data_IF_550180490107
#
_entry.id   IF_550180490107
#
_cell.length_a   1.000
_cell.length_b   1.000
_cell.length_c   1.000
_cell.angle_alpha   90.00
_cell.angle_beta   90.00
_cell.angle_gamma   90.00
#
_symmetry.space_group_name_H-M   'P 1'
#
loop_
_entity.id
_entity.type
_entity.pdbx_description
1 polymer ?
#
# COMPACT_ATOMS: atom_id res chain seq x y z
N UNK A 1 53.15 48.01 -8.22
CA UNK A 1 53.66 46.98 -7.42
C UNK A 1 51.71 47.16 -6.30
N UNK A 2 50.53 45.49 -6.20
CA UNK A 2 50.01 45.86 -5.86
C UNK A 2 48.73 46.50 -5.81
N UNK A 3 47.45 46.24 -6.08
CA UNK A 3 46.91 44.95 -6.39
C UNK A 3 45.58 45.09 -6.70
N UNK A 4 44.99 44.16 -8.19
CA UNK A 4 43.76 44.28 -8.32
C UNK A 4 42.41 43.16 -7.37
N UNK A 5 41.38 44.34 -7.16
CA UNK A 5 40.18 43.69 -6.22
C UNK A 5 39.19 43.75 -6.98
N UNK A 6 38.81 42.90 -7.81
CA UNK A 6 37.32 42.40 -8.57
C UNK A 6 36.29 43.26 -7.96
N UNK A 7 35.20 43.42 -7.86
CA UNK A 7 33.83 43.54 -8.04
C UNK A 7 33.23 44.44 -6.94
N UNK A 8 32.32 45.13 -7.46
CA UNK A 8 31.82 46.42 -6.66
C UNK A 8 30.66 45.89 -6.31
N UNK A 9 30.38 45.81 -5.27
CA UNK A 9 28.61 45.59 -4.45
C UNK A 9 27.94 46.75 -4.80
N UNK A 10 27.33 46.53 -6.16
CA UNK A 10 25.91 47.25 -5.77
C UNK A 10 24.82 45.99 -6.18
N UNK A 11 23.90 45.74 -5.07
CA UNK A 11 22.52 45.35 -4.89
C UNK A 11 21.95 46.38 -5.48
N UNK A 12 21.50 46.46 -6.13
CA UNK A 12 19.99 47.52 -6.37
C UNK A 12 18.84 46.51 -6.72
N UNK A 13 18.09 46.65 -5.63
CA UNK A 13 16.91 46.12 -5.08
C UNK A 13 16.34 46.03 -6.82
N UNK A 14 16.73 44.59 -7.71
CA UNK A 14 15.52 43.75 -8.62
C UNK A 14 14.37 44.38 -8.10
N UNK A 15 13.78 45.31 -9.22
CA UNK A 15 12.27 45.49 -8.92
C UNK A 15 11.67 43.82 -10.04
N UNK A 16 11.15 43.54 -8.66
CA UNK A 16 10.25 42.13 -9.23
C UNK A 16 8.64 42.64 -9.15
N UNK A 17 8.31 43.05 -10.46
CA UNK A 17 6.77 43.23 -10.64
C UNK A 17 6.37 42.02 -10.30
N UNK A 18 5.62 42.21 -9.13
CA UNK A 18 4.29 41.28 -8.62
C UNK A 18 3.74 40.75 -10.04
N UNK A 19 3.74 39.94 -10.34
CA UNK A 19 2.68 39.46 -11.30
C UNK A 19 1.12 39.22 -10.85
N UNK A 20 -0.13 40.19 -10.49
CA UNK A 20 -1.00 40.36 -9.81
C UNK A 20 -1.45 39.25 -10.26
N UNK A 21 -1.83 37.79 -9.38
CA UNK A 21 -2.85 36.72 -9.75
C UNK A 21 -3.96 37.45 -9.51
N UNK A 22 -4.78 37.53 -10.48
CA UNK A 22 -6.27 37.49 -11.07
C UNK A 22 -6.96 36.53 -9.63
N UNK A 23 -7.45 37.06 -8.60
CA UNK A 23 -8.11 36.15 -7.85
C UNK A 23 -9.31 36.21 -8.49
N UNK A 24 -10.00 34.98 -8.90
CA UNK A 24 -10.93 34.12 -9.59
C UNK A 24 -11.75 34.08 -8.12
N UNK A 25 -12.43 34.88 -8.31
CA UNK A 25 -13.54 34.91 -6.84
C UNK A 25 -14.65 33.16 -7.05
N UNK A 26 -13.98 31.99 -6.55
CA UNK A 26 -14.75 30.99 -6.92
C UNK A 26 -15.85 31.58 -6.31
N UNK A 27 -17.17 31.23 -7.27
CA UNK A 27 -18.56 31.28 -6.74
C UNK A 27 -18.41 30.50 -5.51
N UNK A 28 -18.95 30.83 -4.46
CA UNK A 28 -19.58 30.43 -3.14
C UNK A 28 -20.56 28.56 -3.73
N UNK A 29 -20.00 27.80 -4.23
CA UNK A 29 -21.06 26.36 -3.84
C UNK A 29 -21.78 26.80 -2.89
N UNK A 30 -22.54 26.49 -3.04
CA UNK A 30 -23.70 26.30 -1.49
C UNK A 30 -24.08 25.37 -1.59
N UNK A 31 -23.03 24.10 -0.57
CA UNK A 31 -23.10 22.99 -0.79
C UNK A 31 -24.68 22.59 0.06
N UNK A 32 -25.12 22.37 -0.63
CA UNK A 32 -26.41 21.85 0.35
C UNK A 32 -26.23 21.03 1.31
N UNK A 33 -26.50 21.29 2.47
CA UNK A 33 -26.39 20.05 4.03
C UNK A 33 -26.83 18.89 3.98
N UNK A 34 -27.82 18.58 2.71
CA UNK A 34 -27.98 16.95 2.20
C UNK A 34 -26.98 16.20 1.62
N UNK A 35 -25.82 16.38 1.29
CA UNK A 35 -24.56 16.13 0.06
C UNK A 35 -23.64 16.17 1.67
N UNK A 36 -23.77 16.60 2.69
CA UNK A 36 -22.75 15.86 3.74
C UNK A 36 -22.79 14.83 4.30
N UNK A 37 -22.61 13.70 3.73
CA UNK A 37 -22.11 12.43 4.37
C UNK A 37 -21.33 12.38 5.18
N UNK A 38 -21.30 12.62 6.49
CA UNK A 38 -20.18 12.28 7.46
C UNK A 38 -19.84 11.22 7.71
N UNK A 39 -18.41 10.91 7.80
CA UNK A 39 -18.31 9.49 8.28
C UNK A 39 -18.99 8.80 9.26
N UNK A 40 -19.26 7.65 9.14
CA UNK A 40 -19.67 6.74 10.46
C UNK A 40 -18.59 6.55 11.50
N UNK A 41 -19.01 6.75 12.80
CA UNK A 41 -18.31 6.70 13.86
C UNK A 41 -17.96 5.24 14.15
N UNK A 42 -17.04 4.33 13.88
CA UNK A 42 -16.98 3.00 13.67
C UNK A 42 -16.81 2.66 15.67
N UNK A 43 -17.81 1.54 15.80
CA UNK A 43 -17.34 1.39 17.37
C UNK A 43 -16.30 0.71 17.76
N UNK A 44 -15.81 0.79 18.60
CA UNK A 44 -15.07 0.19 19.69
C UNK A 44 -15.12 -1.54 19.25
N UNK A 45 -16.03 -2.21 19.64
CA UNK A 45 -16.13 -3.80 18.91
C UNK A 45 -15.43 -3.80 17.57
N UNK A 46 -16.05 -2.65 16.75
CA UNK A 46 -16.02 -2.88 15.23
C UNK A 46 -14.18 -3.01 14.76
N UNK A 47 -13.97 -2.13 15.57
CA UNK A 47 -12.23 -2.35 15.66
C UNK A 47 -11.70 -2.99 16.09
N UNK A 48 -11.90 -3.77 17.46
CA UNK A 48 -11.60 -4.83 18.25
C UNK A 48 -11.67 -6.17 17.01
N UNK A 49 -12.87 -6.21 16.27
CA UNK A 49 -12.87 -7.36 15.65
C UNK A 49 -12.32 -7.41 14.33
N UNK A 50 -11.66 -6.36 13.38
CA UNK A 50 -11.03 -5.87 12.54
C UNK A 50 -9.51 -6.15 12.76
N UNK A 51 -9.11 -5.42 14.16
CA UNK A 51 -7.66 -6.22 14.65
C UNK A 51 -7.27 -7.25 15.06
N UNK A 52 -8.17 -8.52 15.38
CA UNK A 52 -8.29 -9.66 15.30
C UNK A 52 -8.12 -10.42 14.29
N UNK A 53 -9.14 -10.07 13.27
CA UNK A 53 -9.04 -10.35 11.69
C UNK A 53 -7.56 -10.35 10.98
N UNK A 54 -7.13 -9.01 11.06
CA UNK A 54 -5.76 -8.75 10.27
C UNK A 54 -4.73 -10.04 11.44
N UNK A 55 -4.62 -10.02 12.22
CA UNK A 55 -3.45 -10.58 12.72
C UNK A 55 -3.80 -12.18 12.25
N UNK A 56 -5.30 -13.00 12.72
CA UNK A 56 -5.45 -14.07 12.42
C UNK A 56 -5.02 -14.43 10.57
N UNK A 57 -5.25 -13.36 10.07
CA UNK A 57 -5.10 -13.55 8.46
C UNK A 57 -3.27 -13.34 8.23
N UNK A 58 -2.55 -12.52 8.67
CA UNK A 58 -1.33 -12.54 8.63
C UNK A 58 -0.27 -13.94 9.55
N UNK A 59 -1.71 -14.43 10.62
CA UNK A 59 -0.47 -15.60 11.13
C UNK A 59 -0.79 -17.05 9.72
N UNK A 60 -1.96 -16.67 9.11
CA UNK A 60 -2.35 -17.51 8.23
C UNK A 60 -1.34 -17.65 6.97
N UNK A 61 -1.08 -16.52 6.47
CA UNK A 61 -0.48 -16.23 5.43
C UNK A 61 0.87 -16.50 5.92
N UNK A 62 1.82 -16.35 6.82
CA UNK A 62 2.91 -16.55 7.66
C UNK A 62 3.05 -18.07 7.35
N UNK A 63 2.64 -18.92 8.17
CA UNK A 63 2.33 -20.34 8.17
C UNK A 63 2.16 -21.06 6.68
N UNK A 64 1.25 -20.52 5.82
CA UNK A 64 1.37 -21.04 4.57
C UNK A 64 2.26 -20.66 3.66
N UNK A 65 3.46 -19.59 3.96
CA UNK A 65 4.24 -19.27 3.04
C UNK A 65 6.10 -20.42 4.06
N UNK A 66 5.54 -20.20 5.09
CA UNK A 66 6.86 -21.10 5.63
C UNK A 66 6.83 -22.95 5.50
N UNK A 67 5.13 -23.33 4.93
CA UNK A 67 5.60 -24.74 4.74
C UNK A 67 5.12 -24.85 3.36
N UNK A 68 5.16 -23.89 2.39
CA UNK A 68 4.98 -24.14 1.05
C UNK A 68 5.95 -23.79 -0.04
N UNK A 69 6.64 -22.39 0.48
CA UNK A 69 7.88 -22.11 -0.09
C UNK A 69 8.78 -22.38 -0.12
N UNK A 70 9.78 -21.76 -1.21
CA UNK A 70 9.84 -20.63 -1.89
C UNK A 70 8.68 -20.81 -3.17
N UNK A 71 8.03 -19.76 -3.52
CA UNK A 71 7.15 -19.80 -4.75
C UNK A 71 7.29 -18.20 -5.36
N UNK A 72 6.75 -18.39 -6.46
CA UNK A 72 5.83 -16.95 -6.99
C UNK A 72 5.06 -16.32 -6.48
N UNK A 73 5.59 -14.65 -6.23
CA UNK A 73 4.40 -13.71 -5.70
C UNK A 73 3.10 -13.81 -6.04
N UNK A 74 2.90 -13.36 -6.96
CA UNK A 74 1.72 -13.48 -8.16
C UNK A 74 0.80 -14.94 -7.79
N UNK A 75 2.06 -16.21 -8.00
CA UNK A 75 0.94 -17.53 -7.45
C UNK A 75 0.53 -17.65 -5.97
N UNK A 76 1.06 -16.86 -5.24
CA UNK A 76 1.06 -16.89 -3.58
C UNK A 76 -0.19 -16.02 -3.50
N UNK A 77 -0.18 -14.42 -3.78
CA UNK A 77 -1.31 -13.53 -3.29
C UNK A 77 -2.35 -13.53 -3.98
N UNK A 78 -2.34 -14.04 -5.58
CA UNK A 78 -3.65 -13.74 -6.19
C UNK A 78 -4.72 -14.49 -5.96
N UNK A 79 -5.75 -14.42 -5.60
CA UNK A 79 -7.03 -14.95 -5.97
C UNK A 79 -7.72 -14.95 -6.70
N UNK A 80 -7.90 -16.34 -7.29
CA UNK A 80 -8.68 -15.94 -9.38
C UNK A 80 -10.44 -15.13 -8.86
N UNK A 81 -10.75 -15.73 -7.95
CA UNK A 81 -12.12 -15.64 -7.64
C UNK A 81 -12.48 -13.88 -7.19
N UNK A 82 -10.82 -13.48 -6.49
CA UNK A 82 -12.05 -12.14 -6.01
C UNK A 82 -10.21 -10.88 -6.30
N UNK A 83 -10.49 -9.45 -6.84
CA UNK A 83 -9.64 -9.22 -6.58
C UNK A 83 -9.32 -8.45 -5.33
N UNK A 84 -10.84 -7.95 -4.72
CA UNK A 84 -10.17 -7.60 -3.09
C UNK A 84 -9.48 -8.33 -2.17
N UNK A 85 -9.55 -9.86 -2.51
CA UNK A 85 -8.93 -10.93 -1.62
C UNK A 85 -7.42 -10.74 -1.88
N UNK A 86 -7.18 -10.51 -3.32
CA UNK A 86 -5.70 -10.62 -3.90
C UNK A 86 -4.94 -8.96 -3.17
N UNK A 87 -5.67 -7.82 -3.34
CA UNK A 87 -5.42 -6.88 -2.78
C UNK A 87 -5.41 -6.83 -0.89
N UNK A 88 -6.05 -7.67 -0.32
CA UNK A 88 -6.01 -7.73 1.10
C UNK A 88 -4.60 -9.12 1.51
N UNK A 89 -4.09 -10.01 0.67
CA UNK A 89 -3.87 -10.61 0.60
C UNK A 89 -2.44 -10.25 0.39
N UNK A 90 -2.02 -9.27 -0.39
CA UNK A 90 -0.80 -8.65 -0.67
C UNK A 90 -0.61 -7.36 0.74
N UNK A 91 -1.73 -6.46 1.33
CA UNK A 91 -1.45 -5.85 2.20
C UNK A 91 -0.92 -6.59 3.08
N UNK A 92 -1.48 -7.98 3.66
CA UNK A 92 -1.49 -9.03 4.42
C UNK A 92 0.37 -9.38 4.52
N UNK A 93 0.31 -9.56 3.06
CA UNK A 93 2.02 -10.01 3.09
C UNK A 93 3.47 -8.68 3.62
N UNK A 94 2.69 -7.93 3.20
CA UNK A 94 3.53 -6.68 3.56
C UNK A 94 3.88 -6.54 5.21
N UNK A 95 3.15 -6.66 6.04
CA UNK A 95 3.50 -6.96 7.47
C UNK A 95 4.86 -8.03 7.60
N UNK A 96 4.64 -9.23 7.19
CA UNK A 96 6.06 -9.84 6.78
C UNK A 96 6.99 -9.47 6.15
N UNK A 97 6.92 -9.08 4.70
CA UNK A 97 8.02 -8.08 4.44
C UNK A 97 8.36 -7.20 5.30
N UNK A 98 7.86 -6.30 6.22
CA UNK A 98 8.21 -5.04 7.01
C UNK A 98 8.73 -5.62 8.32
N UNK A 99 8.40 -7.00 8.94
CA UNK A 99 8.97 -7.59 10.01
C UNK A 99 10.02 -8.39 9.37
N UNK A 100 10.29 -8.33 8.25
CA UNK A 100 11.88 -9.36 7.87
C UNK A 100 11.82 -10.98 7.79
N UNK A 101 10.14 -10.81 7.63
CA UNK A 101 9.63 -12.38 7.42
C UNK A 101 9.61 -13.09 6.61
N UNK A 102 9.74 -12.20 5.36
CA UNK A 102 9.46 -12.77 4.01
C UNK A 102 10.35 -11.91 3.46
N UNK A 103 11.14 -11.99 2.36
CA UNK A 103 11.33 -11.88 0.74
C UNK A 103 11.56 -11.67 -0.71
N UNK A 104 11.35 -10.81 -1.22
CA UNK A 104 11.05 -10.56 -2.58
C UNK A 104 12.22 -10.30 -3.44
N UNK A 105 12.66 -11.48 -4.22
CA UNK A 105 13.64 -11.61 -5.15
C UNK A 105 13.53 -11.86 -6.59
N UNK A 106 14.01 -11.17 -7.37
CA UNK A 106 13.78 -11.09 -8.55
C UNK A 106 14.56 -12.13 -9.31
N UNK A 107 13.85 -13.47 -9.91
CA UNK A 107 15.04 -14.68 -10.12
C UNK A 107 14.34 -14.52 -11.80
N UNK A 108 15.39 -13.69 -12.79
CA UNK A 108 15.07 -14.41 -14.08
C UNK A 108 13.68 -13.42 -14.49
N UNK A 109 13.72 -12.23 -13.98
CA UNK A 109 12.44 -11.28 -14.45
C UNK A 109 11.10 -11.93 -13.66
N UNK A 110 11.18 -12.63 -13.21
CA UNK A 110 10.09 -13.26 -11.88
C UNK A 110 10.47 -12.82 -10.42
N UNK A 111 9.23 -12.43 -9.51
CA UNK A 111 9.31 -12.14 -8.39
C UNK A 111 9.45 -13.67 -7.62
N UNK A 112 9.86 -14.32 -6.89
CA UNK A 112 10.30 -15.14 -6.12
C UNK A 112 9.78 -14.82 -4.48
N UNK A 113 9.23 -15.01 -3.83
CA UNK A 113 8.37 -14.98 -2.35
C UNK A 113 9.04 -16.18 -1.35
N UNK A 114 10.12 -15.62 -0.44
CA UNK A 114 10.94 -16.54 0.04
C UNK A 114 10.84 -16.58 1.79
N UNK A 115 10.38 -17.53 2.74
CA UNK A 115 10.60 -17.10 4.47
C UNK A 115 11.48 -16.79 4.89
N UNK A 116 12.07 -16.16 5.49
CA UNK A 116 12.40 -16.38 6.34
C UNK A 116 12.35 -15.97 7.86
N UNK A 117 13.42 -16.88 8.99
CA UNK A 117 13.39 -16.05 10.72
C UNK A 117 13.74 -14.72 10.44
N UNK A 118 12.68 -13.88 11.44
CA UNK A 118 13.23 -12.40 12.10
C UNK A 118 14.67 -12.35 11.45
N UNK A 119 15.35 -11.32 11.21
CA UNK A 119 16.73 -11.48 11.79
C UNK A 119 17.11 -10.57 13.09
N UNK A 120 17.91 -11.10 14.04
CA UNK A 120 18.32 -11.15 15.35
C UNK A 120 19.03 -9.22 14.82
N UNK A 121 19.07 -8.68 15.98
CA UNK A 121 19.10 -7.31 16.01
C UNK A 121 20.80 -7.26 15.88
N UNK A 122 21.62 -8.08 15.74
CA UNK A 122 23.32 -7.96 14.94
C UNK A 122 22.70 -7.74 13.29
N UNK A 123 21.96 -8.85 12.87
CA UNK A 123 21.90 -8.67 11.59
C UNK A 123 21.26 -7.63 11.38
N UNK A 124 20.79 -7.06 11.42
CA UNK A 124 20.17 -5.50 11.61
C UNK A 124 20.78 -4.71 11.46
N UNK A 125 22.35 -4.92 12.24
CA UNK A 125 23.34 -3.65 12.29
C UNK A 125 24.17 -4.05 10.62
N UNK A 126 24.50 -5.03 10.71
CA UNK A 126 25.02 -5.69 9.17
C UNK A 126 24.78 -5.11 8.11
N UNK A 127 24.11 -4.05 7.53
CA UNK A 127 23.53 -3.48 6.41
C UNK A 127 22.08 -4.06 5.85
N UNK A 128 21.30 -4.64 7.11
CA UNK A 128 19.95 -5.52 5.99
C UNK A 128 19.37 -4.31 5.18
N UNK A 129 19.16 -3.81 4.28
CA UNK A 129 18.34 -2.84 3.55
C UNK A 129 17.03 -2.85 3.32
N UNK A 130 16.32 -1.92 3.60
CA UNK A 130 14.98 -1.72 3.26
C UNK A 130 14.24 -1.62 2.23
N UNK A 131 14.64 -2.18 1.36
CA UNK A 131 14.18 -2.27 -0.04
C UNK A 131 12.36 -1.94 -0.06
N UNK A 132 11.87 -1.05 -0.73
CA UNK A 132 10.42 -0.17 -0.86
C UNK A 132 9.75 -0.90 -2.22
N UNK A 133 9.02 -1.20 -2.23
CA UNK A 133 8.43 -2.31 -3.15
C UNK A 133 6.98 -1.58 -4.12
N UNK A 134 7.07 -0.71 -4.40
CA UNK A 134 5.53 -0.09 -5.41
C UNK A 134 4.92 -0.85 -6.40
N UNK A 135 3.86 -1.80 -5.85
CA UNK A 135 2.75 -2.12 -7.02
C UNK A 135 1.72 -2.01 -7.06
N UNK A 136 1.70 -1.26 -8.45
CA UNK A 136 0.06 -1.23 -8.91
C UNK A 136 -1.02 -2.35 -9.00
N UNK A 137 -1.63 -2.39 -8.98
CA UNK A 137 -2.52 -3.95 -8.81
C UNK A 137 -4.46 -2.97 -9.29
N UNK A 138 -4.84 -3.25 -10.55
CA UNK A 138 -5.77 -2.79 -10.24
C UNK A 138 -6.54 -3.97 -11.44
N UNK A 139 -7.94 -3.68 -11.98
CA UNK A 139 -8.80 -4.89 -12.34
C UNK A 139 -8.52 -5.54 -13.42
N UNK A 140 -7.72 -5.29 -14.22
CA UNK A 140 -7.42 -5.61 -15.41
C UNK A 140 -6.10 -6.05 -15.30
N UNK A 141 -5.07 -5.39 -15.02
CA UNK A 141 -3.60 -6.40 -14.32
C UNK A 141 -4.04 -7.74 -13.84
N UNK A 142 -4.83 -7.65 -12.77
CA UNK A 142 -5.37 -8.51 -11.89
C UNK A 142 -5.71 -9.88 -12.44
N UNK A 143 -6.24 -9.82 -13.90
CA UNK A 143 -7.20 -10.72 -14.61
C UNK A 143 -5.80 -11.41 -15.87
N UNK A 144 -5.45 -10.24 -16.16
CA UNK A 144 -4.12 -10.87 -17.24
C UNK A 144 -3.06 -11.64 -16.20
N UNK A 145 -2.81 -11.39 -14.74
CA UNK A 145 -2.05 -12.03 -14.10
C UNK A 145 -2.41 -13.51 -13.58
N UNK A 146 -3.71 -13.56 -13.61
CA UNK A 146 -4.81 -15.19 -13.25
C UNK A 146 -4.33 -15.78 -14.40
N UNK A 147 -5.13 -15.05 -15.67
CA UNK A 147 -4.48 -15.75 -17.03
C UNK A 147 -3.08 -16.33 -17.29
N UNK A 148 -2.21 -15.21 -17.23
CA UNK A 148 -0.68 -15.52 -18.02
C UNK A 148 -0.40 -16.52 -16.76
N UNK A 149 -0.30 -16.73 -15.41
CA UNK A 149 0.18 -17.45 -14.42
C UNK A 149 -0.46 -18.68 -14.47
N UNK A 150 -1.91 -18.75 -15.35
CA UNK A 150 -3.02 -19.99 -15.28
C UNK A 150 -3.14 -19.77 -13.41
N UNK A 151 -3.57 -18.97 -13.05
CA UNK A 151 -3.82 -19.08 -11.17
C UNK A 151 -5.56 -19.45 -11.39
N UNK A 152 -6.05 -20.97 -11.13
CA UNK A 152 -7.10 -21.69 -11.27
C UNK A 152 -7.47 -21.95 -9.44
N UNK A 153 -6.66 -21.77 -8.65
CA UNK A 153 -7.62 -21.59 -7.42
C UNK A 153 -6.22 -21.00 -6.18
N UNK A 154 -6.78 -20.22 -5.20
CA UNK A 154 -6.28 -19.11 -4.55
C UNK A 154 -5.32 -20.20 -3.92
N UNK A 155 -4.10 -19.48 -2.90
CA UNK A 155 -3.21 -20.61 -2.42
C UNK A 155 -3.33 -20.19 -1.25
N UNK A 156 -3.92 -18.70 -1.19
CA UNK A 156 -4.21 -18.47 0.62
C UNK A 156 -6.01 -18.64 0.59
N UNK A 157 -6.78 -19.47 1.00
CA UNK A 157 -7.76 -20.06 1.09
C UNK A 157 -9.01 -18.56 0.94
N UNK A 158 -9.91 -18.49 0.40
CA UNK A 158 -10.84 -17.33 0.14
C UNK A 158 -11.53 -17.57 1.31
N UNK A 159 -11.98 -16.11 1.88
CA UNK A 159 -12.64 -16.02 3.08
C UNK A 159 -14.11 -16.12 2.59
N UNK A 160 -15.01 -16.09 3.22
CA UNK A 160 -16.38 -15.62 3.63
C UNK A 160 -16.50 -13.88 3.41
N UNK A 161 -17.42 -13.69 3.04
CA UNK A 161 -17.71 -12.03 2.79
C UNK A 161 -18.43 -11.84 4.29
N UNK A 162 -18.08 -11.16 4.84
CA UNK A 162 -18.83 -10.90 6.34
C UNK A 162 -19.83 -9.59 5.51
N UNK A 163 -21.07 -9.80 5.38
CA UNK A 163 -22.13 -8.50 5.51
C UNK A 163 -21.30 -8.11 6.63
N UNK A 164 -21.19 -6.81 6.51
CA UNK A 164 -21.65 -5.83 7.53
C UNK A 164 -22.62 -5.00 7.67
N UNK A 165 -23.42 -5.44 8.80
CA UNK A 165 -24.75 -5.24 9.26
C UNK A 165 -24.72 -3.40 8.95
N UNK A 166 -24.49 -2.83 7.50
CA UNK A 166 -25.05 -1.58 7.97
C UNK A 166 -26.19 -1.58 7.37
N UNK A 167 -26.85 -1.66 8.91
CA UNK A 167 -28.43 -1.73 9.15
C UNK A 167 -29.10 -0.44 8.12
N UNK A 168 -30.22 -0.84 7.11
CA UNK A 168 -30.62 -0.31 6.10
C UNK A 168 -30.77 0.73 5.97
N UNK A 169 -30.01 2.07 5.75
CA UNK A 169 -30.55 3.56 5.89
C UNK A 169 -29.75 4.27 4.66
N UNK A 170 -29.47 3.54 3.85
CA UNK A 170 -29.04 4.04 2.86
C UNK A 170 -30.02 5.17 1.84
N UNK A 171 -31.37 4.38 2.01
CA UNK A 171 -32.18 5.46 0.95
C UNK A 171 -33.26 5.93 2.29
N UNK A 172 -33.32 6.75 2.44
CA UNK A 172 -34.39 7.61 3.02
C UNK A 172 -34.11 9.51 2.85
#
# INVERSE_FOLDING_TARGET
MFGEFHGLFRLGPLSVEQKTRKVHRVARLERNKGDLVQPQQLKESDIVRNVNQTTDNVSLIRHILQDRGPMGFFEFVVNPESFSQTVENIFYLSFLIRDGEASLKDVDGNLMLDYHNPPTNEEYEDGLTKKQLIMEMDMAMWREIVENFGITEPMIPTRERQELDVGGKWYA
#
